data_IF_035394536534
#
_entry.id   IF_035394536534
#
_cell.length_a   1.000
_cell.length_b   1.000
_cell.length_c   1.000
_cell.angle_alpha   90.00
_cell.angle_beta   90.00
_cell.angle_gamma   90.00
#
_symmetry.space_group_name_H-M   'P 1'
#
loop_
_entity.id
_entity.type
_entity.pdbx_description
1 polymer ?
#
# COMPACT_ATOMS: atom_id res chain seq x y z
N UNK A 1 -21.34 1.01 -19.03
CA UNK A 1 -20.94 2.24 -17.96
C UNK A 1 -19.20 2.25 -17.15
N UNK A 2 -18.24 2.86 -18.05
CA UNK A 2 -17.22 3.16 -17.08
C UNK A 2 -17.37 4.46 -16.50
N UNK A 3 -16.52 4.08 -14.89
CA UNK A 3 -16.99 5.81 -14.53
C UNK A 3 -15.51 6.12 -14.57
N UNK A 4 -15.26 7.07 -15.98
CA UNK A 4 -14.14 7.93 -15.67
C UNK A 4 -14.14 8.21 -14.50
N UNK A 5 -12.93 7.42 -13.77
CA UNK A 5 -12.76 8.24 -12.73
C UNK A 5 -11.62 9.54 -13.20
N UNK A 6 -12.33 10.57 -13.01
CA UNK A 6 -11.44 11.77 -13.19
C UNK A 6 -10.00 11.93 -13.01
N UNK A 7 -9.53 11.87 -14.05
CA UNK A 7 -8.08 12.29 -14.11
C UNK A 7 -7.56 13.41 -13.32
N UNK A 8 -7.25 13.22 -12.05
CA UNK A 8 -6.00 13.60 -11.23
C UNK A 8 -6.22 13.03 -9.65
N UNK A 9 -6.92 12.39 -9.13
CA UNK A 9 -6.69 12.65 -7.39
C UNK A 9 -5.46 11.41 -7.31
N UNK A 10 -4.80 10.87 -7.99
CA UNK A 10 -3.66 10.42 -7.84
C UNK A 10 -2.19 11.50 -8.22
N UNK A 11 -2.80 12.33 -9.03
CA UNK A 11 -1.59 13.03 -9.49
C UNK A 11 -1.81 14.47 -8.24
N UNK A 12 -2.81 14.72 -8.28
CA UNK A 12 -3.14 15.61 -6.62
C UNK A 12 -2.78 15.06 -5.53
N UNK A 13 -2.92 14.11 -5.44
CA UNK A 13 -2.16 12.99 -4.26
C UNK A 13 -0.71 12.91 -4.03
N UNK A 14 0.03 13.32 -4.83
CA UNK A 14 1.57 13.27 -5.53
C UNK A 14 2.10 14.59 -5.27
N UNK A 15 1.16 15.71 -5.71
CA UNK A 15 1.45 17.15 -5.60
C UNK A 15 1.62 17.18 -4.25
N UNK A 16 0.63 16.87 -3.22
CA UNK A 16 0.06 17.08 -1.73
C UNK A 16 1.90 16.44 -1.35
N UNK A 17 1.87 15.53 -1.49
CA UNK A 17 3.13 14.76 -1.43
C UNK A 17 4.90 15.53 -1.43
N UNK A 18 4.48 16.11 -2.89
CA UNK A 18 5.59 17.28 -2.70
C UNK A 18 5.44 18.14 -2.41
N UNK A 19 4.15 18.68 -2.11
CA UNK A 19 4.08 20.07 -1.16
C UNK A 19 4.87 19.73 0.30
N UNK A 20 4.67 18.28 0.66
CA UNK A 20 4.56 18.24 2.07
C UNK A 20 3.12 18.30 2.79
N UNK A 21 2.26 17.89 2.12
CA UNK A 21 0.86 18.26 2.28
C UNK A 21 -0.15 16.55 2.58
N UNK A 22 0.76 15.82 3.55
CA UNK A 22 0.45 14.46 3.55
C UNK A 22 -0.99 14.55 3.82
N UNK A 23 -1.60 14.48 4.81
CA UNK A 23 -2.84 14.72 5.24
C UNK A 23 -3.83 14.88 3.99
N UNK A 24 -3.55 15.54 2.98
CA UNK A 24 -4.14 15.97 1.77
C UNK A 24 -3.86 14.70 0.89
N UNK A 25 -3.07 14.22 0.40
CA UNK A 25 -2.49 13.20 -0.12
C UNK A 25 -3.48 12.03 0.80
N UNK A 26 -3.12 11.58 1.48
CA UNK A 26 -3.90 10.75 2.05
C UNK A 26 -5.37 10.52 1.79
N UNK A 27 -5.69 11.56 1.60
CA UNK A 27 -7.20 11.32 2.05
C UNK A 27 -7.56 11.55 0.72
N UNK A 28 -6.80 11.87 -0.43
CA UNK A 28 -6.84 11.84 -2.01
C UNK A 28 -6.62 10.24 -2.53
N UNK A 29 -5.56 9.49 -1.81
CA UNK A 29 -5.10 8.03 -2.10
C UNK A 29 -6.82 7.50 -1.59
N UNK A 30 -7.20 7.66 0.02
CA UNK A 30 -8.12 7.08 0.50
C UNK A 30 -9.53 6.99 -0.58
N UNK A 31 -9.95 8.22 -1.52
CA UNK A 31 -11.04 8.38 -2.63
C UNK A 31 -10.94 7.43 -3.70
N UNK A 32 -9.67 7.16 -4.37
CA UNK A 32 -9.07 6.28 -5.62
C UNK A 32 -9.26 5.10 -4.79
N UNK A 33 -8.86 4.40 -3.82
CA UNK A 33 -9.30 3.02 -3.55
C UNK A 33 -10.62 2.78 -3.11
N UNK A 34 -11.55 3.57 -2.91
CA UNK A 34 -12.88 3.56 -3.11
C UNK A 34 -13.60 3.12 -4.81
N UNK A 35 -12.91 4.00 -5.40
CA UNK A 35 -13.46 3.99 -6.86
C UNK A 35 -12.84 2.43 -7.55
N UNK A 36 -11.21 2.45 -7.12
CA UNK A 36 -10.48 1.27 -7.84
C UNK A 36 -9.50 0.48 -6.44
N UNK A 37 -10.02 -0.32 -6.33
CA UNK A 37 -8.93 -1.69 -4.85
C UNK A 37 -8.15 -1.68 -5.02
N UNK A 38 -7.79 -2.28 -6.99
CA UNK A 38 -6.76 -3.14 -7.27
C UNK A 38 -5.54 -2.60 -7.80
N UNK A 39 -5.17 -1.07 -7.32
CA UNK A 39 -3.90 -0.46 -7.72
C UNK A 39 -2.58 -0.57 -6.70
N UNK A 40 -2.00 -1.12 -6.98
CA UNK A 40 -0.57 -1.39 -5.56
C UNK A 40 0.22 -0.16 -5.00
N UNK A 41 0.53 0.56 -6.27
CA UNK A 41 0.90 2.03 -6.08
C UNK A 41 0.39 2.85 -5.03
N UNK A 42 -0.53 2.33 -4.52
CA UNK A 42 -1.23 3.69 -3.83
C UNK A 42 -1.21 3.31 -2.77
N UNK A 43 -1.41 2.00 -2.52
CA UNK A 43 -0.91 1.26 -0.87
C UNK A 43 0.22 1.69 -0.47
N UNK A 44 1.14 1.38 -1.63
CA UNK A 44 2.81 1.66 -0.94
C UNK A 44 2.86 2.87 -0.91
N UNK A 45 2.09 4.27 -1.86
CA UNK A 45 2.43 5.51 -2.00
C UNK A 45 1.62 6.06 -0.60
N UNK A 46 0.85 5.45 -0.17
CA UNK A 46 0.04 6.17 1.52
C UNK A 46 0.76 5.38 2.31
N UNK A 47 1.73 4.07 2.75
CA UNK A 47 2.70 3.63 3.67
C UNK A 47 3.74 4.40 3.81
N UNK A 48 4.26 5.02 2.38
CA UNK A 48 5.97 5.93 2.75
C UNK A 48 4.91 7.30 3.47
N UNK A 49 3.68 7.23 3.45
CA UNK A 49 3.20 8.96 3.68
C UNK A 49 3.27 8.76 5.45
N UNK A 50 2.87 7.58 5.34
CA UNK A 50 2.67 7.03 7.33
C UNK A 50 4.02 7.15 7.81
N UNK A 51 4.81 6.08 7.17
CA UNK A 51 6.39 5.83 7.55
C UNK A 51 7.26 7.56 8.19
N UNK A 52 7.06 8.93 6.92
CA UNK A 52 7.39 9.91 6.76
C UNK A 52 6.94 10.37 8.67
N UNK A 53 5.55 10.27 8.78
CA UNK A 53 5.33 10.89 10.05
C UNK A 53 5.59 10.16 11.21
N UNK A 54 6.27 8.69 11.26
CA UNK A 54 6.51 7.86 11.94
C UNK A 54 5.25 7.13 12.33
N UNK A 55 3.94 6.73 11.98
CA UNK A 55 3.13 6.21 11.98
C UNK A 55 3.53 4.84 11.72
N UNK A 56 4.06 3.98 12.07
CA UNK A 56 4.92 2.89 11.69
C UNK A 56 4.00 1.88 11.60
N UNK A 57 2.80 1.56 12.46
CA UNK A 57 1.52 1.09 12.46
C UNK A 57 0.55 0.92 11.18
N UNK A 58 0.52 2.18 10.93
CA UNK A 58 -0.37 2.56 9.79
C UNK A 58 0.08 2.42 8.88
N UNK A 59 1.45 2.39 8.26
CA UNK A 59 2.42 2.26 7.30
C UNK A 59 2.45 0.85 6.90
N UNK A 60 2.36 -0.47 8.22
CA UNK A 60 2.57 -1.37 8.26
C UNK A 60 0.85 -2.15 7.52
N UNK A 61 -0.11 -1.83 7.94
CA UNK A 61 -0.98 -1.89 7.78
C UNK A 61 -1.77 -2.02 6.23
N UNK A 62 -1.03 -0.73 5.48
CA UNK A 62 -1.05 -0.19 3.75
C UNK A 62 0.19 -1.49 3.71
N UNK A 63 1.08 -1.07 3.82
CA UNK A 63 2.39 -2.56 3.05
C UNK A 63 1.42 -3.63 3.24
N UNK A 64 0.79 -4.03 4.44
CA UNK A 64 0.60 -5.93 4.21
C UNK A 64 -0.74 -5.70 3.17
N UNK A 65 -1.97 -4.59 2.96
CA UNK A 65 -2.76 -4.63 1.99
C UNK A 65 -2.18 -4.29 0.53
N UNK A 66 -0.66 -3.95 0.11
CA UNK A 66 -0.01 -3.67 -1.05
C UNK A 66 0.95 -5.38 -1.25
N UNK A 67 1.25 -5.84 -0.37
CA UNK A 67 1.88 -7.26 -0.56
C UNK A 67 0.53 -7.84 -0.62
N UNK A 68 -0.31 -8.27 -0.24
CA UNK A 68 -1.89 -8.80 -0.63
C UNK A 68 -2.45 -8.90 -1.92
N UNK A 69 -2.49 -7.37 -2.13
CA UNK A 69 -3.12 -7.22 -3.65
C UNK A 69 -1.80 -7.80 -4.85
N UNK A 70 -0.70 -7.42 -4.28
CA UNK A 70 0.51 -8.51 -5.03
C UNK A 70 0.49 -9.52 -5.47
N UNK A 71 -0.26 -10.74 -4.02
CA UNK A 71 -0.46 -11.75 -4.15
C UNK A 71 -1.31 -12.34 -4.96
N UNK A 72 -2.75 -11.75 -4.61
CA UNK A 72 -3.73 -12.12 -5.68
C UNK A 72 -3.69 -11.79 -7.27
N UNK A 73 -2.32 -10.80 -7.31
CA UNK A 73 -2.21 -10.78 -8.80
C UNK A 73 -1.44 -11.61 -8.83
N UNK A 74 -0.64 -12.54 -8.39
CA UNK A 74 0.60 -13.80 -8.79
C UNK A 74 1.63 -12.69 -8.80
N UNK A 75 2.05 -12.09 -8.37
CA UNK A 75 2.60 -11.03 -8.39
C UNK A 75 3.85 -11.30 -7.29
N UNK A 76 4.30 -12.16 -6.90
CA UNK A 76 5.07 -12.85 -5.55
C UNK A 76 6.72 -12.73 -5.47
N UNK A 77 7.22 -11.73 -6.11
CA UNK A 77 8.64 -11.27 -6.17
C UNK A 77 8.16 -9.98 -5.77
N UNK A 78 7.28 -9.04 -6.18
CA UNK A 78 6.91 -8.08 -5.16
C UNK A 78 5.99 -8.30 -3.85
N UNK A 79 5.53 -8.98 -3.42
CA UNK A 79 4.86 -9.82 -2.46
C UNK A 79 6.19 -9.77 -1.26
N UNK A 80 7.20 -10.60 -1.99
CA UNK A 80 8.64 -10.45 -1.06
C UNK A 80 8.86 -9.46 -1.14
N UNK A 81 9.33 -8.31 -1.60
CA UNK A 81 10.13 -7.27 -1.40
C UNK A 81 9.07 -6.61 -0.69
N UNK A 82 8.06 -6.41 -0.57
CA UNK A 82 7.06 -5.35 0.70
C UNK A 82 7.37 -5.99 1.79
N UNK A 83 6.99 -7.71 2.03
CA UNK A 83 7.43 -8.16 3.28
C UNK A 83 8.63 -7.74 3.45
N UNK A 84 10.05 -7.69 3.03
CA UNK A 84 10.96 -7.22 3.33
C UNK A 84 11.39 -5.87 4.13
N UNK A 85 10.39 -4.78 3.28
CA UNK A 85 10.39 -3.67 3.89
C UNK A 85 9.66 -3.69 4.90
N UNK A 86 8.41 -4.51 5.24
CA UNK A 86 7.59 -4.51 6.34
C UNK A 86 8.95 -5.02 7.95
N UNK A 87 9.48 -6.21 7.53
CA UNK A 87 10.38 -6.40 8.47
C UNK A 87 11.62 -5.12 9.00
N UNK A 88 12.04 -4.62 7.70
CA UNK A 88 12.70 -3.69 8.05
C UNK A 88 12.38 -2.58 9.03
N UNK A 89 11.07 -2.52 8.89
CA UNK A 89 9.78 -1.43 10.05
C UNK A 89 10.09 -1.88 11.27
N UNK A 90 9.56 -3.19 11.12
CA UNK A 90 9.20 -3.63 12.19
C UNK A 90 9.31 -5.31 12.11
N UNK A 91 10.14 -6.55 12.17
CA UNK A 91 10.11 -7.49 12.06
C UNK A 91 9.51 -8.46 13.38
N UNK A 92 8.32 -8.12 14.30
CA UNK A 92 7.40 -8.79 14.91
C UNK A 92 6.09 -8.49 14.70
N UNK A 93 5.85 -7.66 13.93
CA UNK A 93 4.62 -6.75 13.42
C UNK A 93 3.53 -8.07 13.09
N UNK A 94 2.60 -8.26 13.54
CA UNK A 94 1.53 -9.52 13.27
C UNK A 94 1.16 -8.79 11.39
N UNK A 95 1.34 -8.18 11.02
CA UNK A 95 0.96 -7.65 9.50
C UNK A 95 2.06 -8.34 8.73
N UNK A 96 2.91 -8.02 9.18
CA UNK A 96 4.60 -9.04 8.00
C UNK A 96 4.26 -10.37 8.66
N UNK A 97 3.92 -11.32 9.68
CA UNK A 97 3.53 -12.16 9.81
C UNK A 97 2.41 -12.87 8.88
N UNK A 98 1.24 -12.01 9.17
CA UNK A 98 -0.05 -12.60 8.34
C UNK A 98 0.41 -12.33 6.50
N UNK A 99 1.21 -11.55 6.21
CA UNK A 99 1.70 -11.07 4.79
C UNK A 99 2.52 -12.89 4.29
N UNK A 100 3.79 -12.90 5.31
CA UNK A 100 4.68 -14.30 5.29
C UNK A 100 3.64 -15.33 5.16
N UNK A 101 2.73 -15.77 5.78
CA UNK A 101 1.75 -17.07 5.68
C UNK A 101 1.20 -16.68 4.47
N UNK A 102 0.68 -15.80 4.17
CA UNK A 102 -0.31 -15.44 2.51
C UNK A 102 0.40 -15.87 1.21
N UNK A 103 1.71 -15.64 1.34
CA UNK A 103 2.83 -15.61 0.69
C UNK A 103 3.35 -17.17 0.66
N UNK A 104 3.51 -17.67 1.73
CA UNK A 104 3.64 -18.74 1.82
C UNK A 104 3.10 -19.24 0.73
N UNK A 105 1.52 -19.86 1.47
CA UNK A 105 0.78 -20.48 1.01
C UNK A 105 0.09 -20.36 -0.64
N UNK A 106 0.50 -19.21 -0.95
CA UNK A 106 0.64 -18.33 -2.53
C UNK A 106 1.75 -19.21 -3.36
N UNK A 107 2.98 -19.59 -2.99
CA UNK A 107 4.00 -20.18 -3.09
C UNK A 107 3.55 -21.70 -3.74
N UNK A 108 2.90 -22.41 -2.69
CA UNK A 108 2.22 -23.81 -3.11
C UNK A 108 1.33 -24.45 -4.09
N UNK A 109 0.34 -23.18 -4.93
CA UNK A 109 -0.36 -23.06 -5.50
C UNK A 109 -0.34 -23.34 -6.42
#
# INVERSE_FOLDING_TARGET
MDKEIPIHPLKQAREFMTQGSYHQAVAEYKRVIQATATDIAIYHDIALVYLKYGFKHLALDYLYRCGFVCITCRLLSKAQEILEEMNAIDPLSHYAEALESELSLARQL
#
